data_IF_899109399625
#
_entry.id   IF_899109399625
#
_cell.length_a   1.000
_cell.length_b   1.000
_cell.length_c   1.000
_cell.angle_alpha   90.00
_cell.angle_beta   90.00
_cell.angle_gamma   90.00
#
_symmetry.space_group_name_H-M   'P 1'
#
loop_
_entity.id
_entity.type
_entity.pdbx_description
1 polymer ?
#
# COMPACT_ATOMS: atom_id res chain seq x y z
N UNK A 1 -3.72 6.62 22.07
CA UNK A 1 -4.05 6.84 21.39
C UNK A 1 -3.79 5.44 20.21
N UNK A 2 -4.75 5.26 19.55
CA UNK A 2 -4.41 4.30 18.16
C UNK A 2 -3.50 4.77 16.99
N UNK A 3 -2.86 6.30 17.36
CA UNK A 3 -1.77 6.98 16.32
C UNK A 3 -0.58 6.58 17.27
N UNK A 4 -0.55 6.59 18.54
CA UNK A 4 0.49 6.53 19.06
C UNK A 4 1.34 5.21 18.91
N UNK A 5 0.32 3.78 17.97
CA UNK A 5 1.20 2.34 17.97
C UNK A 5 1.77 2.89 16.99
N UNK A 6 1.50 3.42 15.68
CA UNK A 6 2.21 3.73 15.00
C UNK A 6 3.97 3.53 15.13
N UNK A 7 4.20 4.70 16.11
CA UNK A 7 5.56 5.12 16.52
C UNK A 7 6.03 4.12 17.73
N UNK A 8 5.22 2.72 18.11
CA UNK A 8 5.88 1.91 18.86
C UNK A 8 7.20 1.19 18.50
N UNK A 9 8.05 1.45 19.43
CA UNK A 9 9.37 0.44 19.05
C UNK A 9 9.15 -1.12 18.81
N UNK A 10 8.12 -1.95 19.49
CA UNK A 10 6.84 -2.84 19.06
C UNK A 10 6.62 -2.84 17.78
N UNK A 11 7.00 -3.42 16.45
CA UNK A 11 6.75 -3.94 15.30
C UNK A 11 5.14 -4.52 14.97
N UNK A 12 4.74 -5.45 16.65
CA UNK A 12 3.25 -5.87 16.51
C UNK A 12 2.56 -4.56 16.99
N UNK A 13 2.98 -3.68 17.83
CA UNK A 13 1.99 -2.71 18.03
C UNK A 13 1.59 -1.97 16.77
N UNK A 14 2.67 -1.39 16.21
CA UNK A 14 2.47 -0.76 14.49
C UNK A 14 1.88 -1.18 13.86
N UNK A 15 1.77 -3.02 13.71
CA UNK A 15 0.99 -3.17 12.66
C UNK A 15 -0.71 -3.12 13.16
N UNK A 16 -0.74 -3.48 14.41
CA UNK A 16 -2.35 -3.62 15.28
C UNK A 16 -2.54 -2.42 15.01
N UNK A 17 -1.70 -1.32 15.05
CA UNK A 17 -2.42 -0.03 15.27
C UNK A 17 -2.65 0.68 13.66
N UNK A 18 -1.83 0.22 12.61
CA UNK A 18 -2.56 0.14 11.03
C UNK A 18 -3.56 -0.35 10.98
N UNK A 19 -3.66 -1.80 11.59
CA UNK A 19 -5.41 -2.52 11.26
C UNK A 19 -6.12 -1.95 11.75
N UNK A 20 -5.80 -1.51 13.27
CA UNK A 20 -7.27 -0.57 13.71
C UNK A 20 -7.30 0.56 13.37
N UNK A 21 -6.54 1.76 12.38
CA UNK A 21 -6.70 2.89 11.99
C UNK A 21 -7.96 2.72 10.83
N UNK A 22 -7.41 1.42 9.93
CA UNK A 22 -8.01 1.54 8.34
C UNK A 22 -9.54 0.62 9.06
N UNK A 23 -9.66 -0.26 9.86
CA UNK A 23 -11.17 -0.99 9.85
C UNK A 23 -12.13 0.81 10.94
N UNK A 24 -11.58 1.53 10.92
CA UNK A 24 -12.35 2.90 11.58
C UNK A 24 -12.71 3.83 10.58
N UNK A 25 -11.99 3.71 9.61
CA UNK A 25 -11.61 4.56 8.84
C UNK A 25 -13.78 5.06 8.11
N UNK A 26 -14.45 3.69 8.20
CA UNK A 26 -15.64 3.79 7.34
C UNK A 26 -16.39 4.65 8.46
N UNK A 27 -15.86 4.41 10.04
CA UNK A 27 -17.02 5.09 10.79
C UNK A 27 -16.52 6.43 11.25
N UNK A 28 -15.24 6.76 10.50
CA UNK A 28 -14.85 8.10 11.17
C UNK A 28 -15.46 9.60 10.12
N UNK A 29 -16.02 10.25 11.14
CA UNK A 29 -16.78 11.29 10.53
C UNK A 29 -16.14 12.22 10.78
N UNK A 30 -15.03 12.61 11.58
CA UNK A 30 -14.29 13.81 11.90
C UNK A 30 -12.84 14.09 11.39
N UNK A 31 -12.49 12.98 10.53
CA UNK A 31 -11.18 13.42 9.29
C UNK A 31 -10.30 12.92 10.69
N UNK A 32 -9.77 12.04 11.61
CA UNK A 32 -9.22 11.03 12.36
C UNK A 32 -8.12 10.70 11.32
N UNK A 33 -8.74 9.95 10.30
CA UNK A 33 -7.90 8.88 9.21
C UNK A 33 -7.13 9.60 8.22
N UNK A 34 -7.91 11.07 7.83
CA UNK A 34 -7.02 12.10 7.18
C UNK A 34 -5.70 12.41 8.10
N UNK A 35 -5.87 12.75 9.14
CA UNK A 35 -5.19 13.41 10.13
C UNK A 35 -4.01 12.19 10.51
N UNK A 36 -3.89 11.25 10.68
CA UNK A 36 -3.26 10.09 10.85
C UNK A 36 -2.79 9.20 9.46
N UNK A 37 -2.82 9.70 8.38
CA UNK A 37 -2.76 9.76 7.09
C UNK A 37 -1.23 9.17 6.92
N UNK A 38 -0.20 10.30 7.35
CA UNK A 38 1.25 10.37 6.91
C UNK A 38 1.59 9.65 7.75
N UNK A 39 0.94 9.60 9.20
CA UNK A 39 1.82 8.29 10.19
C UNK A 39 1.89 7.10 9.61
N UNK A 40 0.76 6.75 8.98
CA UNK A 40 -0.07 5.40 8.74
C UNK A 40 1.15 4.83 7.40
N UNK A 41 1.03 5.77 6.43
CA UNK A 41 1.68 5.93 5.47
C UNK A 41 3.26 5.50 5.26
N UNK A 42 3.95 5.83 6.37
CA UNK A 42 5.60 6.20 7.06
C UNK A 42 5.64 4.49 7.35
N UNK A 43 4.43 3.43 7.60
CA UNK A 43 4.57 2.46 7.56
C UNK A 43 5.14 1.02 6.30
N UNK A 44 4.68 2.45 5.48
CA UNK A 44 5.14 1.49 4.50
C UNK A 44 6.28 1.28 3.75
N UNK A 45 7.05 2.32 4.82
CA UNK A 45 8.92 2.16 4.81
C UNK A 45 9.41 1.15 5.75
N UNK A 46 8.76 0.93 6.78
CA UNK A 46 9.07 -0.20 7.87
C UNK A 46 10.55 -1.03 8.06
N UNK A 47 11.25 -1.13 8.83
CA UNK A 47 12.14 -1.43 9.16
C UNK A 47 12.01 -3.19 8.83
N UNK A 48 10.54 -3.79 9.54
CA UNK A 48 9.56 -5.08 9.11
C UNK A 48 9.14 -5.68 7.83
N UNK A 49 9.37 -5.88 7.32
CA UNK A 49 8.66 -6.81 6.00
C UNK A 49 7.29 -7.02 6.36
N UNK A 50 7.18 -7.47 7.21
CA UNK A 50 5.80 -8.29 7.92
C UNK A 50 5.10 -6.47 7.97
N UNK A 51 5.60 -5.86 9.03
CA UNK A 51 4.49 -4.53 9.48
C UNK A 51 4.49 -3.34 7.99
N UNK A 52 5.02 -3.55 6.85
CA UNK A 52 5.10 -2.93 5.40
C UNK A 52 3.93 -4.05 5.07
N UNK A 53 3.94 -5.45 4.75
CA UNK A 53 2.94 -5.96 4.08
C UNK A 53 1.37 -5.90 4.60
N UNK A 54 1.32 -5.49 6.00
CA UNK A 54 0.18 -5.51 6.55
C UNK A 54 -0.18 -4.34 6.75
N UNK A 55 0.29 -3.30 6.64
CA UNK A 55 -0.09 -1.90 6.42
C UNK A 55 -0.37 -1.69 4.92
N UNK A 56 0.44 -2.34 3.69
CA UNK A 56 -0.25 -1.95 2.85
C UNK A 56 -1.94 -3.16 2.25
N UNK A 57 -1.84 -4.36 3.11
CA UNK A 57 -2.87 -5.31 2.96
C UNK A 57 -4.60 -3.99 3.48
N UNK A 58 -3.98 -3.14 4.89
CA UNK A 58 -5.35 -2.64 5.27
C UNK A 58 -5.45 -1.38 4.48
N UNK A 59 -4.68 -1.44 3.08
CA UNK A 59 -4.84 0.33 2.26
C UNK A 59 -6.72 0.31 1.92
N UNK A 60 -7.07 -1.09 1.22
CA UNK A 60 -8.15 -1.14 0.50
C UNK A 60 -9.45 -0.59 1.22
N UNK A 61 -9.51 -1.00 2.85
CA UNK A 61 -10.03 -0.29 3.81
C UNK A 61 -10.46 1.32 3.66
N UNK A 62 -9.42 1.54 3.76
CA UNK A 62 -9.56 3.15 3.68
C UNK A 62 -9.51 3.51 2.46
N UNK A 63 -9.18 3.41 1.15
CA UNK A 63 -9.67 3.93 0.10
C UNK A 63 -10.84 3.45 -0.29
N UNK A 64 -11.66 2.58 0.01
CA UNK A 64 -13.48 2.44 -0.49
C UNK A 64 -14.19 3.48 1.06
N UNK A 65 -13.48 3.30 2.28
CA UNK A 65 -14.41 4.58 3.29
C UNK A 65 -13.58 6.02 2.48
N UNK A 66 -12.35 6.16 2.07
CA UNK A 66 -12.09 7.66 2.14
C UNK A 66 -11.81 7.34 0.76
N UNK A 67 -12.06 7.54 -0.42
CA UNK A 67 -11.73 7.78 -1.77
C UNK A 67 -10.77 8.96 -2.21
N UNK A 68 -11.19 10.08 -1.57
CA UNK A 68 -10.76 11.17 -1.16
C UNK A 68 -9.02 11.23 -1.19
N UNK A 69 -8.66 10.09 -0.49
CA UNK A 69 -7.35 10.09 0.29
C UNK A 69 -6.36 9.02 -0.67
N UNK A 70 -7.52 8.63 -2.19
CA UNK A 70 -6.19 7.79 -2.80
C UNK A 70 -4.79 8.25 -3.55
N UNK A 71 -4.95 9.58 -4.18
CA UNK A 71 -3.71 10.12 -4.80
C UNK A 71 -2.59 9.99 -3.63
N UNK A 72 -3.04 10.57 -2.37
CA UNK A 72 -1.67 10.48 -1.30
C UNK A 72 -1.37 9.24 -0.86
N UNK A 73 -1.93 7.70 -0.90
CA UNK A 73 -2.01 6.76 -1.04
C UNK A 73 -0.97 6.01 -2.22
N UNK A 74 -1.23 6.55 -3.31
CA UNK A 74 -0.80 5.99 -4.60
C UNK A 74 0.56 6.18 -4.03
N UNK A 75 1.04 7.77 -4.13
CA UNK A 75 2.30 8.08 -4.17
C UNK A 75 3.47 7.97 -2.83
N UNK A 76 2.59 7.60 -1.78
CA UNK A 76 3.56 6.78 -1.37
C UNK A 76 3.97 5.05 -1.10
N UNK A 77 2.82 4.42 -1.90
CA UNK A 77 3.40 3.23 -2.74
C UNK A 77 4.11 2.82 -3.23
N UNK A 78 4.26 4.11 -4.45
CA UNK A 78 5.27 4.12 -5.60
C UNK A 78 6.41 4.76 -5.05
N UNK A 79 6.31 5.34 -4.50
CA UNK A 79 7.81 6.12 -3.39
C UNK A 79 8.71 5.11 -3.14
N UNK A 80 8.16 4.01 -2.79
CA UNK A 80 9.26 2.83 -1.72
C UNK A 80 10.17 2.39 -2.49
N UNK A 81 11.31 1.87 -1.86
CA UNK A 81 12.12 1.66 -2.05
C UNK A 81 12.47 0.08 -2.01
N UNK A 82 11.82 -0.60 -2.76
CA UNK A 82 12.23 -1.98 -2.48
C UNK A 82 13.04 -2.48 -2.41
N UNK A 83 14.26 -1.99 -3.21
CA UNK A 83 15.60 -2.73 -3.26
C UNK A 83 16.52 -2.91 -1.56
N UNK A 84 15.77 -1.89 -0.87
CA UNK A 84 16.02 -2.24 0.79
C UNK A 84 16.08 -3.57 1.44
N UNK A 85 14.67 -4.03 1.15
CA UNK A 85 14.38 -5.14 1.44
C UNK A 85 15.23 -6.66 1.08
N UNK A 86 14.97 -7.62 2.18
CA UNK A 86 15.17 -8.98 1.34
C UNK A 86 14.71 -9.40 -0.09
N UNK A 87 15.49 -9.76 -0.79
CA UNK A 87 15.19 -10.23 -2.12
C UNK A 87 13.88 -11.17 -2.38
N UNK A 88 13.90 -12.57 -0.74
CA UNK A 88 12.83 -13.13 -0.82
C UNK A 88 11.10 -12.65 -0.35
N UNK A 89 11.59 -11.06 0.20
CA UNK A 89 10.79 -10.32 0.82
C UNK A 89 10.08 -9.49 -0.44
N UNK A 90 10.81 -9.04 -1.13
CA UNK A 90 10.13 -7.94 -1.94
C UNK A 90 9.16 -8.14 -3.15
N UNK A 91 9.26 -9.46 -3.62
CA UNK A 91 8.03 -10.00 -4.42
C UNK A 91 6.56 -10.07 -3.68
N UNK A 92 6.79 -10.38 -2.15
CA UNK A 92 5.52 -10.10 -1.45
C UNK A 92 5.11 -8.87 -0.89
N UNK A 93 5.75 -8.05 -0.76
CA UNK A 93 5.77 -6.44 -0.62
C UNK A 93 4.71 -6.04 -1.41
N UNK A 94 5.65 -6.32 -3.02
CA UNK A 94 5.25 -5.74 -4.24
C UNK A 94 4.03 -6.26 -4.82
N UNK A 95 3.56 -7.18 -4.53
CA UNK A 95 2.20 -7.71 -4.83
C UNK A 95 1.14 -7.14 -3.95
N UNK A 96 1.49 -7.41 -2.47
CA UNK A 96 0.29 -6.23 -1.73
C UNK A 96 0.13 -4.99 -2.44
N UNK A 97 0.94 -4.16 -2.88
CA UNK A 97 0.82 -2.83 -3.06
C UNK A 97 0.54 -2.91 -4.25
N UNK A 98 0.72 -3.73 -5.34
CA UNK A 98 0.12 -3.68 -6.42
C UNK A 98 -1.63 -3.91 -6.66
N UNK A 99 -1.73 -4.66 -5.47
CA UNK A 99 -3.14 -4.48 -5.01
C UNK A 99 -3.47 -3.57 -4.20
N UNK A 100 -2.91 -2.76 -3.71
CA UNK A 100 -3.46 -1.87 -3.41
C UNK A 100 -3.78 -0.36 -4.28
N UNK A 101 -2.93 -0.67 -5.41
CA UNK A 101 -2.30 0.35 -6.14
C UNK A 101 -3.55 0.34 -7.87
N UNK A 102 -4.27 -0.94 -7.72
CA UNK A 102 -5.13 -1.33 -8.32
C UNK A 102 -7.02 -0.53 -8.35
N UNK A 103 -6.89 -0.68 -6.59
CA UNK A 103 -8.13 0.71 -6.26
C UNK A 103 -7.67 1.65 -6.70
N UNK A 104 -6.00 2.56 -5.98
CA UNK A 104 -6.24 3.57 -6.53
C UNK A 104 -6.36 4.04 -7.97
N UNK A 105 -6.17 2.99 -8.62
CA UNK A 105 -6.28 3.34 -10.02
C UNK A 105 -7.88 3.33 -10.70
N UNK A 106 -8.79 2.36 -10.27
CA UNK A 106 -9.84 2.48 -10.15
C UNK A 106 -10.87 3.99 -9.51
N UNK A 107 -10.23 4.56 -8.69
CA UNK A 107 -10.43 6.03 -7.76
C UNK A 107 -9.97 7.14 -8.65
N UNK A 108 -8.88 7.11 -9.22
CA UNK A 108 -7.85 8.29 -9.41
C UNK A 108 -6.67 7.70 -10.09
N UNK A 109 -6.94 7.58 -11.14
CA UNK A 109 -6.11 7.10 -12.26
C UNK A 109 -5.40 8.06 -12.66
N UNK A 110 -3.92 7.85 -12.61
CA UNK A 110 -2.81 9.18 -13.30
C UNK A 110 -2.04 8.33 -14.17
N UNK A 111 -1.42 9.20 -15.08
CA UNK A 111 0.00 9.00 -16.15
C UNK A 111 1.13 8.40 -15.41
N UNK A 112 1.88 9.11 -14.12
CA UNK A 112 2.83 8.31 -12.70
C UNK A 112 1.74 7.09 -12.99
N UNK A 113 0.98 6.68 -12.04
CA UNK A 113 0.14 5.33 -12.20
C UNK A 113 0.64 4.15 -12.85
N UNK A 114 0.08 4.86 -14.39
CA UNK A 114 0.31 4.01 -15.52
C UNK A 114 2.03 3.34 -15.60
N UNK A 115 2.75 4.53 -15.75
CA UNK A 115 4.31 4.50 -15.96
C UNK A 115 4.53 3.45 -14.87
N UNK A 116 4.42 3.22 -13.66
CA UNK A 116 4.55 2.75 -12.24
C UNK A 116 4.25 0.94 -12.77
N UNK A 117 2.83 0.93 -13.06
CA UNK A 117 2.49 -0.39 -13.59
C UNK A 117 2.78 -1.18 -14.61
N UNK A 118 3.89 -0.09 -15.84
CA UNK A 118 4.63 -0.69 -16.91
C UNK A 118 5.85 -1.07 -16.38
N UNK A 119 6.33 0.02 -15.81
CA UNK A 119 7.77 -0.34 -14.97
C UNK A 119 8.12 -1.00 -14.35
N UNK A 120 7.26 -1.79 -13.20
CA UNK A 120 7.25 -2.85 -12.52
C UNK A 120 6.89 -3.75 -13.04
N UNK A 121 5.95 -3.90 -14.28
CA UNK A 121 6.08 -5.54 -15.06
C UNK A 121 7.02 -5.74 -15.86
N UNK A 122 8.03 -4.60 -16.27
CA UNK A 122 8.76 -5.08 -17.07
C UNK A 122 10.05 -5.13 -16.33
N UNK A 123 9.93 -5.29 -15.08
CA UNK A 123 11.06 -5.50 -14.02
C UNK A 123 11.25 -7.07 -13.50
N UNK A 124 12.35 -7.14 -13.08
CA UNK A 124 12.60 -8.96 -11.82
C UNK A 124 12.08 -9.23 -10.87
N UNK A 125 11.09 -8.32 -10.25
CA UNK A 125 10.84 -8.24 -8.58
C UNK A 125 9.63 -9.33 -8.86
N UNK A 126 8.76 -9.18 -9.71
CA UNK A 126 8.02 -10.35 -10.06
C UNK A 126 8.14 -11.41 -10.88
N UNK A 127 7.70 -12.37 -10.60
CA UNK A 127 7.86 -13.65 -11.38
C UNK A 127 6.22 -14.05 -12.69
N UNK A 128 6.96 -14.91 -13.68
CA UNK A 128 6.34 -14.68 -15.14
C UNK A 128 4.29 -14.84 -14.29
N UNK A 129 4.27 -14.99 -13.41
CA UNK A 129 2.90 -16.08 -12.82
C UNK A 129 2.34 -14.77 -12.46
N UNK A 130 3.29 -13.44 -11.05
CA UNK A 130 2.46 -12.50 -11.04
C UNK A 130 2.38 -11.66 -12.00
N UNK A 131 3.26 -11.51 -13.10
CA UNK A 131 3.32 -10.48 -14.10
C UNK A 131 2.07 -10.59 -14.49
N UNK A 132 1.83 -11.69 -15.09
CA UNK A 132 0.62 -12.55 -15.91
C UNK A 132 -0.82 -11.88 -15.13
N UNK A 133 -0.71 -12.52 -14.10
CA UNK A 133 -2.10 -12.04 -12.78
C UNK A 133 -2.54 -10.71 -13.10
N UNK A 134 -1.01 -9.82 -13.20
CA UNK A 134 -1.24 -8.26 -12.83
C UNK A 134 -1.51 -7.59 -14.48
N UNK A 135 -1.13 -7.91 -15.39
CA UNK A 135 -1.35 -7.78 -16.65
C UNK A 135 -2.78 -8.05 -16.71
N UNK A 136 -3.61 -9.21 -16.95
CA UNK A 136 -4.73 -9.60 -16.45
C UNK A 136 -5.97 -8.63 -15.64
N UNK A 137 -5.41 -8.27 -15.05
CA UNK A 137 -5.96 -7.39 -13.90
C UNK A 137 -6.12 -6.00 -14.62
N UNK A 138 -5.39 -5.39 -14.79
CA UNK A 138 -4.97 -4.04 -15.87
C UNK A 138 -5.71 -3.93 -17.22
N UNK A 139 -6.27 -5.15 -17.70
CA UNK A 139 -6.46 -4.90 -19.05
C UNK A 139 -5.83 -4.88 -20.55
N UNK A 140 -4.25 -4.84 -19.93
CA UNK A 140 -3.19 -4.80 -20.92
C UNK A 140 -3.24 -6.40 -21.87
N UNK A 141 -2.92 -5.98 -22.87
CA UNK A 141 -2.44 -7.02 -23.89
C UNK A 141 -1.45 -8.36 -23.69
N UNK A 142 -1.09 -9.36 -23.38
CA UNK A 142 -0.90 -10.77 -22.97
C UNK A 142 0.68 -9.78 -23.90
#
# INVERSE_FOLDING_TARGET
MLVEKLTSENSYQRSIGAMLLAGNARQDTVGRMQDSLPQFLRLLSDIKPITVRQTAQALPEILHAKPELADAIGLALMAVDLLRYKDTMRKLILVDFLEALLLVREIHPTPDLEEYFFSVLSGSILDEKAKKQFRSKLSLPK
#
